data_IF_340255996265
#
_entry.id   IF_340255996265
#
_cell.length_a   1.000
_cell.length_b   1.000
_cell.length_c   1.000
_cell.angle_alpha   90.00
_cell.angle_beta   90.00
_cell.angle_gamma   90.00
#
_symmetry.space_group_name_H-M   'P 1'
#
loop_
_entity.id
_entity.type
_entity.pdbx_description
1 polymer ?
#
# COMPACT_ATOMS: atom_id res chain seq x y z
N UNK A 1 -13.34 9.05 10.74
CA UNK A 1 -13.42 8.69 8.83
C UNK A 1 -13.54 7.93 8.11
N UNK A 2 -14.30 7.64 7.77
CA UNK A 2 -14.70 6.80 6.30
C UNK A 2 -13.76 6.19 5.90
N UNK A 3 -12.82 4.90 5.33
CA UNK A 3 -11.99 5.03 4.56
C UNK A 3 -12.83 3.70 3.33
N UNK A 4 -12.47 4.45 1.93
CA UNK A 4 -12.69 3.74 0.54
C UNK A 4 -11.97 2.43 1.01
N UNK A 5 -13.03 1.24 1.10
CA UNK A 5 -12.94 -0.27 0.80
C UNK A 5 -12.47 -0.39 -0.58
N UNK A 6 -11.39 -0.77 -0.71
CA UNK A 6 -10.85 -1.40 -2.33
C UNK A 6 -10.28 -2.84 -2.36
N UNK A 7 -10.17 -3.41 -3.34
CA UNK A 7 -9.64 -4.92 -3.40
C UNK A 7 -8.27 -4.62 -3.33
N UNK A 8 -7.21 -5.89 -3.42
CA UNK A 8 -6.18 -5.76 -3.75
C UNK A 8 -5.30 -4.91 -5.10
N UNK A 9 -6.01 -5.16 -5.52
CA UNK A 9 -5.60 -4.98 -7.19
C UNK A 9 -5.71 -3.26 -7.31
N UNK A 10 -6.87 -3.05 -6.94
CA UNK A 10 -7.17 -1.26 -6.80
C UNK A 10 -6.34 -0.26 -6.67
N UNK A 11 -6.25 -1.21 -4.78
CA UNK A 11 -5.15 -0.19 -3.97
C UNK A 11 -3.83 -0.18 -4.63
N UNK A 12 -3.57 -1.21 -5.17
CA UNK A 12 -1.80 -1.36 -5.81
C UNK A 12 -1.98 -0.25 -7.10
N UNK A 13 -3.23 -0.29 -7.75
CA UNK A 13 -3.44 0.34 -8.52
C UNK A 13 -3.02 1.86 -8.40
N UNK A 14 -3.84 1.90 -7.46
CA UNK A 14 -4.21 3.54 -6.88
C UNK A 14 -3.08 3.93 -6.10
N UNK A 15 -2.30 3.16 -5.15
CA UNK A 15 -1.04 3.61 -5.00
C UNK A 15 -0.25 3.54 -5.60
N UNK A 16 0.31 3.26 -6.85
CA UNK A 16 1.30 3.25 -8.45
C UNK A 16 1.45 4.37 -8.37
N UNK A 17 -0.07 4.99 -9.14
CA UNK A 17 -0.39 6.06 -9.85
C UNK A 17 -0.64 7.25 -9.20
N UNK A 18 -0.61 7.03 -7.87
CA UNK A 18 -0.24 8.12 -6.89
C UNK A 18 1.34 8.60 -6.81
N UNK A 19 2.04 7.55 -6.60
CA UNK A 19 3.35 7.64 -6.07
C UNK A 19 4.29 8.35 -7.16
N UNK A 20 3.74 7.67 -8.55
CA UNK A 20 4.01 7.85 -9.40
C UNK A 20 4.16 9.55 -9.98
N UNK A 21 3.36 10.47 -9.12
CA UNK A 21 3.49 11.68 -9.13
C UNK A 21 4.40 12.47 -8.44
N UNK A 22 4.69 11.96 -7.37
CA UNK A 22 6.13 12.39 -6.67
C UNK A 22 7.40 12.44 -7.48
N UNK A 23 8.21 13.17 -6.81
CA UNK A 23 9.67 13.12 -7.56
C UNK A 23 10.31 12.04 -7.06
N UNK A 24 10.75 11.33 -7.59
CA UNK A 24 11.55 10.24 -7.68
C UNK A 24 11.30 9.24 -7.87
N UNK A 25 9.68 9.09 -8.38
CA UNK A 25 8.88 7.92 -8.58
C UNK A 25 8.33 7.08 -9.47
N UNK A 26 8.99 8.55 -10.81
CA UNK A 26 8.45 8.44 -12.21
C UNK A 26 8.31 7.25 -12.91
N UNK A 27 9.41 6.34 -12.81
CA UNK A 27 9.51 5.04 -13.13
C UNK A 27 9.80 3.42 -12.57
N UNK A 28 8.60 3.98 -10.93
CA UNK A 28 8.45 3.03 -10.24
C UNK A 28 7.18 2.61 -11.42
N UNK A 29 7.50 1.19 -11.25
CA UNK A 29 6.34 0.16 -12.73
C UNK A 29 5.23 -0.78 -11.45
N UNK A 30 5.86 -0.97 -10.52
CA UNK A 30 4.90 -2.06 -9.23
C UNK A 30 5.18 -1.86 -7.36
N UNK A 31 4.46 -1.73 -7.24
CA UNK A 31 4.01 -1.51 -5.63
C UNK A 31 3.47 -2.85 -5.44
N UNK A 32 4.02 -2.91 -3.92
CA UNK A 32 3.82 -4.16 -3.02
C UNK A 32 3.62 -3.68 -1.50
N UNK A 33 1.82 -4.12 -1.79
CA UNK A 33 0.74 -3.53 -0.66
C UNK A 33 0.99 -4.93 0.27
N UNK A 34 1.11 -4.75 1.57
CA UNK A 34 0.88 -5.98 2.45
C UNK A 34 -0.23 -5.70 3.54
N UNK A 35 -1.41 -6.92 3.57
CA UNK A 35 -2.32 -6.78 4.97
C UNK A 35 -1.31 -6.31 6.25
N UNK A 36 -2.14 -5.92 7.34
CA UNK A 36 -1.72 -5.63 8.15
C UNK A 36 -2.99 -6.45 9.15
N UNK A 37 -2.29 -7.28 10.20
CA UNK A 37 -3.61 -8.53 10.98
C UNK A 37 -3.97 -7.84 11.99
N UNK A 38 -2.94 -6.60 12.91
CA UNK A 38 -3.05 -5.67 13.88
C UNK A 38 -3.58 -4.08 13.43
N UNK A 39 -4.66 -3.61 12.43
CA UNK A 39 -4.71 -2.66 12.55
C UNK A 39 -5.17 -1.34 13.58
N UNK A 40 -6.21 -1.93 14.16
CA UNK A 40 -6.83 -0.79 15.10
C UNK A 40 -7.54 0.32 14.26
N UNK A 41 -6.96 1.71 14.58
CA UNK A 41 -7.83 2.73 14.18
C UNK A 41 -7.04 3.28 12.66
N UNK A 42 -5.91 1.98 12.47
CA UNK A 42 -4.73 2.77 11.41
C UNK A 42 -5.57 2.18 9.99
N UNK A 43 -4.83 1.85 8.89
CA UNK A 43 -4.92 1.24 7.77
C UNK A 43 -4.78 -0.41 7.91
N UNK A 44 -5.47 -1.52 7.75
CA UNK A 44 -5.43 -2.58 7.53
C UNK A 44 -4.16 -3.37 6.49
N UNK A 45 -3.36 -2.29 5.63
CA UNK A 45 -2.32 -2.48 5.19
C UNK A 45 -1.07 -1.39 5.14
N UNK A 46 -0.22 -2.46 4.56
CA UNK A 46 1.17 -1.20 4.08
C UNK A 46 1.76 -1.26 2.84
N UNK A 47 2.43 -0.09 2.53
CA UNK A 47 3.16 -0.35 1.25
C UNK A 47 4.19 -0.77 1.76
N UNK A 48 4.56 -2.46 1.21
CA UNK A 48 5.96 -3.03 1.88
C UNK A 48 7.25 -2.95 0.92
N UNK A 49 6.65 -2.08 -0.25
CA UNK A 49 7.75 -2.12 -1.63
C UNK A 49 7.51 -1.52 -2.84
N UNK A 50 8.51 -1.05 -3.57
CA UNK A 50 7.98 -0.39 -4.41
C UNK A 50 9.15 -0.52 -5.45
N UNK A 51 9.14 -1.03 -6.63
CA UNK A 51 9.65 -1.28 -7.83
C UNK A 51 9.87 -0.37 -8.97
N UNK A 52 11.50 0.21 -9.98
CA UNK A 52 12.14 0.06 -9.12
C UNK A 52 12.81 0.67 -7.45
N UNK A 53 13.54 0.34 -7.39
CA UNK A 53 13.87 0.62 -5.31
C UNK A 53 14.05 2.14 -5.71
N UNK A 54 13.42 3.30 -5.13
CA UNK A 54 13.88 4.68 -5.17
C UNK A 54 14.72 4.72 -3.84
N UNK A 55 15.71 5.90 -4.06
CA UNK A 55 16.29 6.41 -2.96
C UNK A 55 15.80 7.14 -1.60
N UNK A 56 16.38 7.05 -0.42
CA UNK A 56 15.93 7.29 0.80
C UNK A 56 15.16 9.18 0.92
N UNK A 57 16.06 9.60 0.14
CA UNK A 57 14.92 10.95 -0.14
C UNK A 57 14.22 10.90 -0.44
N UNK A 58 13.52 10.67 -1.77
CA UNK A 58 12.18 10.15 -2.46
C UNK A 58 11.47 9.48 -1.38
N UNK A 59 11.72 8.54 -0.97
CA UNK A 59 11.24 7.94 0.27
C UNK A 59 10.47 8.72 1.40
N UNK A 60 11.10 9.78 1.54
CA UNK A 60 11.41 10.62 2.66
C UNK A 60 10.18 11.35 2.45
N UNK A 61 9.96 12.43 1.15
CA UNK A 61 9.68 12.92 0.74
C UNK A 61 7.82 12.94 0.13
N UNK A 62 7.44 11.18 0.27
CA UNK A 62 6.67 10.76 -0.39
C UNK A 62 5.90 10.27 1.06
N UNK A 63 6.77 10.39 2.10
CA UNK A 63 5.69 9.96 3.36
C UNK A 63 4.55 10.67 3.66
N UNK A 64 4.30 11.97 3.27
CA UNK A 64 3.34 12.25 3.26
C UNK A 64 1.88 11.90 2.52
N UNK A 65 2.34 11.73 1.01
CA UNK A 65 1.19 10.72 0.15
C UNK A 65 1.09 9.02 0.47
N UNK A 66 2.33 8.74 1.38
CA UNK A 66 1.88 7.33 2.09
C UNK A 66 0.93 7.73 3.23
N UNK A 67 0.93 8.49 3.44
CA UNK A 67 0.05 8.70 4.86
C UNK A 67 -1.41 9.31 4.61
N UNK A 68 -1.44 9.97 3.41
CA UNK A 68 -2.66 10.22 2.99
C UNK A 68 -3.43 9.33 2.56
N UNK A 69 -2.94 8.39 1.77
CA UNK A 69 -3.41 6.74 0.99
C UNK A 69 -3.52 6.08 1.91
N UNK A 70 -2.73 5.61 3.14
CA UNK A 70 -3.33 4.79 4.49
C UNK A 70 -4.71 5.55 5.16
N UNK A 71 -4.84 7.14 5.12
CA UNK A 71 -6.23 7.69 5.74
C UNK A 71 -7.01 7.55 5.00
N UNK A 72 -6.80 7.44 3.49
CA UNK A 72 -8.11 7.29 2.47
C UNK A 72 -8.51 6.13 2.13
N UNK A 73 -7.91 5.00 2.38
CA UNK A 73 -8.18 3.44 1.74
C UNK A 73 -8.08 2.32 2.64
N UNK A 74 -8.84 1.63 2.53
CA UNK A 74 -8.43 0.12 3.91
C UNK A 74 -8.56 -0.87 2.67
N UNK A 75 -8.03 -2.46 2.88
CA UNK A 75 -8.16 -3.55 2.15
C UNK A 75 -9.53 -3.92 2.60
N UNK A 76 -10.27 -4.95 1.43
CA UNK A 76 -11.42 -5.47 1.84
C UNK A 76 -10.78 -6.37 3.00
N UNK A 77 -11.94 -7.18 3.67
CA UNK A 77 -11.12 -8.04 4.87
C UNK A 77 -11.20 -8.92 4.21
N UNK A 78 -11.70 -9.94 3.05
CA UNK A 78 -11.52 -11.02 2.42
C UNK A 78 -10.52 -11.27 1.83
N UNK A 79 -10.13 -9.79 0.77
CA UNK A 79 -8.72 -9.62 -0.28
C UNK A 79 -7.66 -10.38 1.09
N UNK A 80 -7.90 -9.29 2.39
CA UNK A 80 -6.62 -8.81 3.60
C UNK A 80 -6.90 -10.20 4.33
N UNK A 81 -7.74 -11.11 4.60
CA UNK A 81 -7.86 -12.76 5.05
C UNK A 81 -7.39 -13.52 4.13
N UNK A 82 -7.77 -13.98 2.60
CA UNK A 82 -6.91 -14.09 1.87
C UNK A 82 -5.64 -14.92 1.54
N UNK A 83 -5.02 -13.17 1.33
CA UNK A 83 -3.79 -12.69 1.11
C UNK A 83 -2.66 -13.49 2.66
N UNK A 84 -3.14 -13.01 3.75
CA UNK A 84 -2.73 -13.85 5.06
C UNK A 84 -2.75 -15.22 5.24
N UNK A 85 -3.84 -15.98 4.53
CA UNK A 85 -3.72 -17.50 4.66
C UNK A 85 -2.96 -17.91 3.66
N UNK A 86 -2.85 -17.44 2.33
CA UNK A 86 -1.62 -17.54 1.46
C UNK A 86 0.06 -17.42 1.87
N UNK A 87 0.40 -16.68 2.71
CA UNK A 87 1.15 -16.40 4.01
C UNK A 87 1.44 -17.78 4.65
N UNK A 88 0.78 -17.83 4.95
CA UNK A 88 0.79 -18.94 6.63
C UNK A 88 1.14 -20.21 5.92
N UNK A 89 0.70 -20.55 4.94
CA UNK A 89 0.28 -21.47 3.90
C UNK A 89 1.75 -21.77 3.10
N UNK A 90 3.21 -20.97 3.36
CA UNK A 90 3.60 -20.98 2.70
C UNK A 90 5.13 -21.36 3.15
N UNK A 91 4.74 -21.63 4.60
CA UNK A 91 5.81 -21.91 5.64
C UNK A 91 5.69 -23.75 6.18
#
# INVERSE_FOLDING_TARGET
MNRAVCSFAELQSVCLETLKQCDGFEFVNEVVVQPRETAGEAANWTLAAVRPRVDNNSLRAARGTIDFLQKSYALDEADAKAATRRRVAKV
#
